data_IF_039275792279
#
_entry.id   IF_039275792279
#
_cell.length_a   1.000
_cell.length_b   1.000
_cell.length_c   1.000
_cell.angle_alpha   90.00
_cell.angle_beta   90.00
_cell.angle_gamma   90.00
#
_symmetry.space_group_name_H-M   'P 1'
#
loop_
_entity.id
_entity.type
_entity.pdbx_description
1 polymer ?
#
# COMPACT_ATOMS: atom_id res chain seq x y z
N UNK A 1 34.11 23.56 -26.50
CA UNK A 1 32.67 23.29 -27.07
C UNK A 1 33.29 21.14 -26.04
N UNK A 2 32.73 21.25 -24.85
CA UNK A 2 32.73 19.89 -24.40
C UNK A 2 31.68 19.04 -24.88
N UNK A 3 31.78 18.16 -25.39
CA UNK A 3 30.67 17.10 -26.04
C UNK A 3 30.71 16.54 -24.41
N UNK A 4 29.73 16.52 -24.09
CA UNK A 4 29.28 15.71 -22.36
C UNK A 4 28.65 14.27 -22.64
N UNK A 5 29.30 13.45 -22.48
CA UNK A 5 29.45 12.23 -22.59
C UNK A 5 27.59 11.90 -21.85
N UNK A 6 26.71 12.67 -22.43
CA UNK A 6 25.42 12.38 -21.55
C UNK A 6 24.11 11.78 -21.77
N UNK A 7 24.54 11.70 -23.23
CA UNK A 7 23.59 10.99 -24.41
C UNK A 7 24.07 10.01 -24.87
N UNK A 8 23.16 8.73 -24.59
CA UNK A 8 23.97 7.33 -25.01
C UNK A 8 23.13 7.19 -26.22
N UNK A 9 23.83 6.51 -27.10
CA UNK A 9 22.75 6.01 -28.18
C UNK A 9 22.28 4.34 -28.09
N UNK A 10 22.75 4.06 -26.83
CA UNK A 10 22.76 2.36 -26.73
C UNK A 10 21.34 2.28 -25.66
N UNK A 11 20.69 3.73 -24.86
CA UNK A 11 19.77 4.20 -24.08
C UNK A 11 18.81 5.09 -24.39
N UNK A 12 19.12 6.29 -25.46
CA UNK A 12 18.50 6.78 -25.52
C UNK A 12 17.65 6.43 -26.99
N UNK A 13 16.66 6.27 -27.28
CA UNK A 13 15.64 6.31 -28.02
C UNK A 13 15.82 7.55 -29.28
N UNK A 14 15.38 8.71 -28.66
CA UNK A 14 15.46 9.77 -29.44
C UNK A 14 16.66 10.57 -29.68
N UNK A 15 18.11 9.68 -30.06
CA UNK A 15 19.56 9.95 -30.30
C UNK A 15 19.66 10.32 -31.92
N UNK A 16 19.84 11.28 -32.05
CA UNK A 16 20.09 11.70 -33.11
C UNK A 16 22.38 12.24 -33.40
N UNK A 17 22.29 11.07 -34.70
CA UNK A 17 23.46 10.59 -35.16
C UNK A 17 24.25 12.14 -35.59
N UNK A 18 23.37 13.04 -36.01
CA UNK A 18 23.62 14.64 -36.95
C UNK A 18 24.34 15.34 -35.73
N UNK A 19 23.78 15.36 -34.98
CA UNK A 19 23.94 16.11 -34.14
C UNK A 19 24.83 15.88 -32.61
N UNK A 20 25.33 14.30 -32.64
CA UNK A 20 26.11 13.67 -31.64
C UNK A 20 25.00 14.12 -30.36
N UNK A 21 24.00 14.17 -30.17
CA UNK A 21 23.11 13.92 -29.03
C UNK A 21 21.34 14.01 -28.83
N UNK A 22 20.89 15.09 -28.80
CA UNK A 22 19.26 14.63 -28.98
C UNK A 22 18.57 15.91 -29.33
N UNK A 23 18.26 15.64 -30.60
CA UNK A 23 17.80 16.97 -31.38
C UNK A 23 15.96 17.13 -30.72
N UNK A 24 15.48 18.22 -31.38
CA UNK A 24 13.51 18.67 -31.54
C UNK A 24 13.21 17.53 -32.58
N UNK A 25 14.05 17.45 -33.64
CA UNK A 25 13.19 16.20 -34.82
C UNK A 25 13.62 15.26 -34.21
N UNK A 26 14.66 14.27 -33.33
CA UNK A 26 14.29 13.60 -33.04
C UNK A 26 13.26 13.11 -32.20
N UNK A 27 13.45 13.81 -31.03
CA UNK A 27 12.51 14.10 -29.43
C UNK A 27 10.86 13.90 -30.36
N UNK A 28 10.82 14.92 -31.30
CA UNK A 28 9.33 14.56 -32.22
C UNK A 28 8.65 13.23 -33.14
N UNK A 29 9.85 12.57 -33.27
CA UNK A 29 9.55 11.38 -34.13
C UNK A 29 9.58 10.32 -33.35
N UNK A 30 9.82 10.46 -31.93
CA UNK A 30 9.63 9.21 -31.32
C UNK A 30 8.61 9.66 -30.16
N UNK A 31 8.49 10.70 -29.57
CA UNK A 31 7.19 11.02 -28.26
C UNK A 31 6.24 12.36 -28.74
N UNK A 32 6.50 12.69 -29.93
CA UNK A 32 5.34 13.29 -30.44
C UNK A 32 4.02 12.36 -30.48
N UNK A 33 3.39 11.36 -30.39
CA UNK A 33 2.15 10.50 -30.79
C UNK A 33 1.57 10.46 -29.77
N UNK A 34 2.71 9.89 -28.28
CA UNK A 34 2.52 10.37 -27.27
C UNK A 34 2.02 11.48 -26.94
N UNK A 35 2.70 12.30 -26.53
CA UNK A 35 2.38 14.07 -26.23
C UNK A 35 0.76 13.94 -26.50
N UNK A 36 0.45 14.35 -28.10
CA UNK A 36 -0.82 14.50 -29.07
C UNK A 36 -1.79 13.52 -28.33
N UNK A 37 -1.58 11.98 -28.13
CA UNK A 37 -2.02 10.96 -27.38
C UNK A 37 -2.96 11.80 -25.93
N UNK A 38 -2.05 12.50 -24.79
CA UNK A 38 -2.25 13.22 -23.77
C UNK A 38 -3.35 14.17 -23.88
N UNK A 39 -2.57 14.89 -24.91
CA UNK A 39 -3.53 16.17 -24.69
C UNK A 39 -5.18 15.94 -25.40
N UNK A 40 -5.00 14.89 -26.17
CA UNK A 40 -6.53 14.74 -26.76
C UNK A 40 -7.48 13.80 -25.81
N UNK A 41 -6.96 13.00 -24.67
CA UNK A 41 -7.02 12.69 -23.84
C UNK A 41 -7.64 13.38 -22.36
N UNK A 42 -6.44 14.18 -22.38
CA UNK A 42 -6.83 15.41 -21.32
C UNK A 42 -8.10 16.02 -21.31
N UNK A 43 -9.01 15.90 -22.88
CA UNK A 43 -9.53 17.43 -23.10
C UNK A 43 -9.76 19.17 -23.24
N UNK A 44 -8.19 19.51 -23.38
CA UNK A 44 -7.87 20.66 -23.39
C UNK A 44 -7.70 20.81 -24.24
N UNK A 45 -8.30 22.55 -24.60
CA UNK A 45 -7.71 22.73 -25.78
C UNK A 45 -6.31 23.56 -25.94
N UNK A 46 -5.19 22.50 -26.34
CA UNK A 46 -3.78 23.69 -25.84
C UNK A 46 -3.51 23.36 -26.98
N UNK A 47 -2.69 23.75 -28.36
CA UNK A 47 -2.06 23.52 -29.61
C UNK A 47 -0.53 22.37 -29.09
N UNK A 48 -0.62 21.25 -29.98
CA UNK A 48 -0.30 20.07 -29.72
C UNK A 48 0.73 20.02 -31.15
N UNK A 49 1.09 20.43 -32.17
CA UNK A 49 1.73 20.07 -33.33
C UNK A 49 3.09 20.29 -33.26
N UNK A 50 4.28 19.79 -33.83
CA UNK A 50 5.16 19.65 -33.80
C UNK A 50 5.86 21.17 -33.51
N UNK A 51 5.79 22.07 -33.66
CA UNK A 51 5.97 23.25 -33.49
C UNK A 51 5.59 24.31 -32.17
N UNK A 52 4.58 23.31 -31.26
CA UNK A 52 3.64 24.17 -30.36
C UNK A 52 4.78 24.52 -28.99
N UNK A 53 4.40 25.70 -28.71
CA UNK A 53 4.91 25.87 -27.23
C UNK A 53 5.07 24.47 -26.33
N UNK A 54 3.92 23.76 -26.18
CA UNK A 54 3.66 22.81 -24.98
C UNK A 54 4.81 21.51 -25.46
N UNK A 55 4.93 20.88 -26.87
CA UNK A 55 6.03 19.85 -27.36
C UNK A 55 7.45 20.84 -27.05
N UNK A 56 7.55 21.83 -27.33
CA UNK A 56 8.87 22.69 -27.01
C UNK A 56 9.37 22.66 -25.70
N UNK A 57 8.46 22.64 -24.71
CA UNK A 57 8.23 22.79 -22.84
C UNK A 57 8.72 21.27 -22.26
N UNK A 58 7.77 20.21 -23.06
CA UNK A 58 8.39 18.85 -23.12
C UNK A 58 9.61 18.80 -23.48
N UNK A 59 10.29 18.95 -24.58
CA UNK A 59 11.84 18.96 -24.81
C UNK A 59 12.44 19.51 -23.81
N UNK A 60 12.37 21.10 -23.49
CA UNK A 60 13.08 21.33 -22.40
C UNK A 60 13.23 20.64 -21.49
N UNK A 61 12.39 20.10 -21.12
CA UNK A 61 12.16 19.37 -19.69
C UNK A 61 12.45 17.96 -19.95
N UNK A 62 12.52 17.25 -20.52
CA UNK A 62 13.29 15.62 -20.64
C UNK A 62 14.38 16.24 -20.68
N UNK A 63 14.97 17.34 -21.33
CA UNK A 63 16.55 17.57 -21.64
C UNK A 63 16.92 18.14 -20.10
N UNK A 64 16.08 18.94 -19.69
CA UNK A 64 16.74 19.23 -18.25
C UNK A 64 16.71 18.04 -17.09
N UNK A 65 15.78 17.31 -17.27
CA UNK A 65 15.88 15.76 -16.58
C UNK A 65 16.96 14.95 -16.74
N UNK A 66 17.07 14.82 -18.11
CA UNK A 66 18.19 13.96 -18.46
C UNK A 66 19.55 14.40 -18.03
N UNK A 67 20.04 15.69 -18.04
CA UNK A 67 21.10 16.11 -17.28
C UNK A 67 21.44 16.60 -15.90
N UNK A 68 20.23 17.16 -15.26
CA UNK A 68 20.31 16.53 -13.34
C UNK A 68 20.66 15.54 -13.14
N UNK A 69 20.04 14.13 -13.95
CA UNK A 69 20.53 12.85 -13.64
C UNK A 69 22.41 12.74 -14.13
N UNK A 70 22.61 13.28 -14.96
CA UNK A 70 24.25 13.12 -15.12
C UNK A 70 24.76 13.41 -14.71
N UNK A 71 24.30 14.85 -14.09
CA UNK A 71 25.21 15.14 -13.12
C UNK A 71 25.80 15.04 -11.85
N UNK A 72 24.05 14.05 -11.29
CA UNK A 72 23.82 13.37 -10.18
C UNK A 72 24.85 11.97 -10.02
N UNK A 73 25.04 11.40 -11.70
CA UNK A 73 25.79 10.39 -11.63
C UNK A 73 26.81 10.64 -12.23
N UNK A 74 27.97 11.56 -12.14
CA UNK A 74 29.20 11.98 -12.58
C UNK A 74 29.10 12.15 -13.63
N UNK A 75 28.12 11.99 -14.80
CA UNK A 75 28.39 12.00 -16.18
C UNK A 75 28.82 10.25 -16.35
N UNK A 76 28.72 9.13 -15.56
CA UNK A 76 29.41 7.92 -15.58
C UNK A 76 27.67 6.97 -16.11
N UNK A 77 27.37 7.04 -16.75
CA UNK A 77 26.31 6.13 -17.53
C UNK A 77 26.75 4.82 -17.34
N UNK A 78 28.01 3.74 -17.29
CA UNK A 78 28.39 3.21 -17.68
C UNK A 78 28.66 1.89 -15.84
N UNK A 79 28.09 3.55 -15.04
CA UNK A 79 28.35 2.35 -13.39
C UNK A 79 26.84 2.51 -13.04
N UNK A 80 26.37 1.43 -12.50
CA UNK A 80 24.90 1.17 -12.01
C UNK A 80 24.98 2.03 -10.88
N UNK A 81 25.69 1.57 -10.57
CA UNK A 81 26.23 2.31 -9.25
C UNK A 81 26.05 3.93 -8.55
N UNK A 82 26.46 4.53 -9.62
CA UNK A 82 26.75 5.80 -9.98
C UNK A 82 25.51 6.33 -10.39
N UNK A 83 24.37 5.56 -11.12
CA UNK A 83 23.43 5.68 -12.30
C UNK A 83 21.93 5.32 -10.84
N UNK A 84 22.31 4.80 -10.13
CA UNK A 84 21.23 5.01 -8.41
C UNK A 84 21.90 5.36 -7.69
N UNK A 85 22.55 6.13 -7.54
CA UNK A 85 22.70 7.22 -6.88
C UNK A 85 22.32 8.58 -7.44
N UNK A 86 22.94 8.68 -8.77
CA UNK A 86 22.15 9.77 -9.05
C UNK A 86 20.34 9.97 -9.18
N UNK A 87 19.77 8.80 -9.52
CA UNK A 87 18.47 8.16 -9.46
C UNK A 87 17.88 8.71 -7.80
N UNK A 88 18.07 8.31 -7.19
CA UNK A 88 17.89 8.23 -6.12
C UNK A 88 17.86 9.89 -5.12
N UNK A 89 19.22 10.57 -5.98
CA UNK A 89 19.07 11.51 -5.44
C UNK A 89 18.03 12.83 -5.99
N UNK A 90 17.86 12.34 -7.22
CA UNK A 90 16.82 13.29 -7.72
C UNK A 90 14.90 12.47 -7.27
N UNK A 91 15.02 11.23 -6.88
CA UNK A 91 14.05 10.81 -6.72
C UNK A 91 13.53 11.40 -4.92
N UNK A 92 14.55 11.80 -3.98
CA UNK A 92 14.47 12.76 -2.69
C UNK A 92 14.37 14.05 -3.62
N UNK A 93 14.50 14.77 -4.62
CA UNK A 93 13.97 16.28 -4.98
C UNK A 93 15.74 16.98 -4.90
N UNK A 94 16.88 16.19 -4.88
CA UNK A 94 18.31 17.06 -5.14
C UNK A 94 18.19 17.09 -6.22
N UNK A 95 17.79 18.43 -7.34
CA UNK A 95 17.61 19.06 -8.41
C UNK A 95 19.27 19.98 -8.53
N UNK A 96 20.29 19.17 -8.13
CA UNK A 96 21.62 20.12 -8.80
C UNK A 96 21.33 20.40 -10.21
N UNK A 97 21.14 21.74 -10.78
CA UNK A 97 21.13 22.43 -12.48
C UNK A 97 22.61 22.91 -11.89
N UNK A 98 23.44 22.49 -12.72
CA UNK A 98 25.00 23.15 -13.05
C UNK A 98 25.04 23.66 -14.44
N UNK A 99 24.04 23.85 -15.42
CA UNK A 99 23.97 24.10 -16.82
C UNK A 99 23.26 25.13 -16.86
N UNK A 100 23.94 26.27 -17.16
CA UNK A 100 23.83 27.69 -17.33
C UNK A 100 22.09 27.48 -18.30
N UNK A 101 22.72 26.66 -19.59
CA UNK A 101 21.41 26.75 -20.64
C UNK A 101 19.82 26.34 -19.73
N UNK A 102 19.83 25.75 -18.52
CA UNK A 102 19.14 25.18 -17.75
C UNK A 102 18.43 26.17 -16.94
N UNK A 103 19.01 27.52 -16.58
CA UNK A 103 18.64 28.45 -15.76
C UNK A 103 17.50 28.75 -15.48
N UNK A 104 16.83 28.96 -16.66
CA UNK A 104 15.22 29.08 -16.90
C UNK A 104 14.58 28.79 -16.22
N UNK A 105 14.79 27.18 -15.96
CA UNK A 105 13.78 27.05 -14.51
C UNK A 105 13.79 27.64 -13.63
N UNK A 106 14.27 27.98 -12.74
CA UNK A 106 14.67 28.86 -11.89
C UNK A 106 13.80 30.55 -11.50
N UNK A 107 13.11 30.53 -13.38
CA UNK A 107 11.92 31.54 -13.41
C UNK A 107 10.37 30.75 -12.52
N UNK A 108 10.43 29.72 -12.49
CA UNK A 108 9.39 29.09 -11.94
C UNK A 108 9.83 27.43 -11.62
N UNK A 109 10.62 27.62 -10.14
CA UNK A 109 10.40 26.44 -9.73
C UNK A 109 9.33 25.45 -9.20
N UNK A 110 7.89 25.63 -9.48
CA UNK A 110 7.21 24.74 -9.54
C UNK A 110 7.18 23.87 -10.71
N UNK A 111 7.77 23.82 -11.82
CA UNK A 111 8.29 22.93 -12.64
C UNK A 111 8.99 21.67 -12.29
N UNK A 112 10.21 22.32 -11.30
CA UNK A 112 11.08 20.76 -10.62
C UNK A 112 9.82 20.38 -9.45
N UNK A 113 9.05 21.28 -8.76
CA UNK A 113 8.31 20.01 -7.67
C UNK A 113 7.36 19.62 -8.25
N UNK A 114 6.01 20.35 -9.49
CA UNK A 114 5.03 19.69 -9.63
C UNK A 114 4.92 18.90 -10.56
N UNK A 115 6.43 19.27 -11.72
CA UNK A 115 6.37 18.37 -13.16
C UNK A 115 7.67 17.06 -12.81
N UNK A 116 8.71 17.73 -12.85
CA UNK A 116 9.86 17.44 -12.83
C UNK A 116 10.11 16.08 -11.92
N UNK A 117 10.18 16.14 -10.55
CA UNK A 117 10.01 15.51 -9.61
C UNK A 117 9.00 14.21 -9.64
N UNK A 118 7.71 14.39 -9.76
CA UNK A 118 6.90 13.90 -10.17
C UNK A 118 7.15 12.33 -11.46
N UNK A 119 7.36 13.14 -12.42
CA UNK A 119 7.64 12.23 -13.37
C UNK A 119 9.06 11.31 -13.41
N UNK A 120 10.08 12.02 -12.48
CA UNK A 120 11.33 10.80 -11.75
C UNK A 120 10.57 9.92 -11.17
N UNK A 121 9.68 10.09 -10.03
CA UNK A 121 9.23 9.17 -9.36
C UNK A 121 7.97 8.50 -9.82
N UNK A 122 7.66 8.81 -10.91
CA UNK A 122 6.44 7.69 -11.47
C UNK A 122 7.40 6.83 -12.75
N UNK A 123 8.15 7.73 -13.40
CA UNK A 123 9.75 6.87 -14.50
C UNK A 123 10.00 5.55 -13.57
N UNK A 124 10.27 5.82 -12.66
CA UNK A 124 10.82 4.54 -11.60
C UNK A 124 9.82 3.56 -11.48
N UNK A 125 8.24 3.98 -11.21
CA UNK A 125 7.78 2.96 -11.42
C UNK A 125 7.00 2.16 -12.23
N UNK A 126 6.53 3.28 -13.35
CA UNK A 126 6.82 2.35 -14.99
C UNK A 126 8.12 1.69 -15.45
N UNK A 127 9.29 1.70 -15.38
CA UNK A 127 9.92 1.43 -15.34
C UNK A 127 10.17 -0.22 -14.30
N UNK A 128 9.98 -0.16 -13.66
CA UNK A 128 9.55 -1.36 -12.79
C UNK A 128 8.27 -2.63 -13.02
N UNK A 129 7.19 -1.80 -13.80
CA UNK A 129 6.59 -2.40 -14.25
C UNK A 129 6.89 -2.86 -15.77
N UNK A 130 7.16 -2.11 -16.43
CA UNK A 130 7.79 -2.49 -18.00
C UNK A 130 8.67 -3.96 -17.84
N UNK A 131 9.68 -3.78 -16.73
CA UNK A 131 10.46 -4.88 -16.94
C UNK A 131 9.75 -6.41 -16.16
N UNK A 132 8.10 -6.00 -15.93
CA UNK A 132 7.50 -7.63 -15.57
C UNK A 132 6.72 -7.73 -16.68
N UNK A 133 6.19 -6.62 -17.46
CA UNK A 133 5.63 -6.95 -18.95
C UNK A 133 5.75 -5.76 -20.12
N UNK A 134 6.58 -5.96 -20.27
CA UNK A 134 6.89 -4.80 -20.98
C UNK A 134 6.10 -4.45 -22.35
N UNK A 135 5.69 -5.75 -23.10
CA UNK A 135 4.51 -5.76 -23.95
C UNK A 135 3.29 -4.57 -23.72
N UNK A 136 3.22 -4.78 -22.39
CA UNK A 136 1.92 -3.97 -22.20
C UNK A 136 1.54 -2.59 -22.01
N UNK A 137 3.35 -1.70 -22.02
CA UNK A 137 3.06 -0.32 -21.76
C UNK A 137 3.40 0.30 -23.20
N UNK A 138 3.50 -0.71 -24.51
CA UNK A 138 3.94 -0.18 -25.64
C UNK A 138 2.62 0.81 -26.42
N UNK A 139 1.47 0.52 -25.50
CA UNK A 139 0.38 0.87 -26.06
C UNK A 139 0.35 2.29 -24.97
N UNK A 140 -0.22 3.17 -26.13
CA UNK A 140 -0.42 4.54 -25.28
C UNK A 140 -1.29 4.62 -24.56
N UNK A 141 -2.89 4.01 -24.78
CA UNK A 141 -3.75 4.29 -23.91
C UNK A 141 -3.53 2.80 -22.77
N UNK A 142 -3.08 2.06 -22.41
CA UNK A 142 -2.82 1.02 -21.51
C UNK A 142 -1.50 2.06 -20.57
N UNK A 143 -0.73 2.98 -21.43
CA UNK A 143 -0.10 3.45 -20.34
C UNK A 143 -0.36 4.55 -19.72
N UNK A 144 -1.65 5.29 -20.47
CA UNK A 144 -1.75 6.50 -19.96
C UNK A 144 -2.93 5.86 -18.84
N UNK A 145 -3.31 5.03 -19.27
CA UNK A 145 -4.67 4.62 -17.75
C UNK A 145 -4.25 4.10 -16.71
N UNK A 146 -2.47 3.48 -17.01
CA UNK A 146 -1.58 2.97 -15.79
C UNK A 146 -1.32 4.27 -14.93
N UNK A 147 -0.87 5.43 -15.31
CA UNK A 147 0.03 6.89 -14.88
C UNK A 147 -1.58 7.17 -14.48
N UNK A 148 -2.61 7.13 -15.00
CA UNK A 148 -4.11 7.80 -14.56
C UNK A 148 -4.88 6.97 -13.04
N UNK A 149 -4.01 5.86 -13.03
CA UNK A 149 -4.56 4.97 -11.96
C UNK A 149 -3.44 5.07 -11.14
N UNK A 150 -2.26 5.19 -11.24
CA UNK A 150 -0.96 5.65 -9.78
C UNK A 150 -1.25 6.55 -9.26
N UNK A 151 -0.89 7.84 -10.13
CA UNK A 151 -1.61 9.79 -10.17
C UNK A 151 -2.99 9.21 -8.77
N UNK A 152 -3.96 8.37 -8.98
CA UNK A 152 -4.99 8.35 -8.05
C UNK A 152 -4.78 7.51 -6.44
N UNK A 153 -4.06 6.31 -6.55
CA UNK A 153 -3.84 5.35 -6.00
C UNK A 153 -2.24 4.73 -5.42
N UNK A 154 -1.61 5.53 -5.86
CA UNK A 154 0.05 5.56 -5.51
C UNK A 154 0.30 6.44 -5.30
N UNK A 155 0.97 6.45 -3.87
CA UNK A 155 2.06 7.87 -3.88
C UNK A 155 3.43 7.46 -3.24
N UNK A 156 3.75 8.13 -4.38
CA UNK A 156 5.56 7.76 -4.77
C UNK A 156 6.21 8.58 -4.04
N UNK A 157 6.57 8.47 -2.82
CA UNK A 157 7.79 9.71 -2.00
C UNK A 157 8.97 8.85 -0.91
N UNK A 158 10.17 9.80 -1.04
CA UNK A 158 10.86 9.14 0.30
C UNK A 158 10.37 9.19 1.55
N UNK A 159 10.83 8.16 1.76
CA UNK A 159 10.17 8.03 3.29
C UNK A 159 10.29 8.62 4.60
N UNK A 160 10.89 9.86 4.31
CA UNK A 160 11.47 10.94 5.27
C UNK A 160 10.02 12.27 4.56
N UNK A 161 9.83 12.44 3.63
CA UNK A 161 9.56 13.08 2.69
C UNK A 161 7.79 13.39 3.71
N UNK A 162 7.20 14.95 4.47
CA UNK A 162 5.85 14.80 4.60
C UNK A 162 4.37 14.03 4.19
N UNK A 163 4.92 14.25 2.81
CA UNK A 163 3.70 13.38 2.28
C UNK A 163 3.56 11.95 2.10
N UNK A 164 4.76 11.33 2.83
CA UNK A 164 5.05 9.61 3.11
C UNK A 164 3.76 9.27 4.08
N UNK A 165 4.22 10.27 5.19
CA UNK A 165 3.44 10.00 6.31
C UNK A 165 2.21 10.46 6.45
N UNK A 166 1.76 11.55 5.91
CA UNK A 166 0.48 11.93 5.41
C UNK A 166 -0.53 10.73 4.67
N UNK A 167 0.00 10.35 3.38
CA UNK A 167 -0.22 9.24 2.70
C UNK A 167 -0.46 7.69 3.93
N UNK A 168 0.33 7.83 4.61
CA UNK A 168 0.19 6.53 5.48
C UNK A 168 -1.24 6.98 6.46
N UNK A 169 -1.57 8.24 7.08
CA UNK A 169 -2.50 8.79 8.32
C UNK A 169 -3.61 8.52 7.25
N UNK A 170 -3.70 9.22 5.92
CA UNK A 170 -4.63 9.14 5.12
C UNK A 170 -5.60 7.96 4.66
N UNK A 171 -4.77 6.59 4.72
CA UNK A 171 -4.63 5.29 4.52
C UNK A 171 -5.11 5.24 3.28
N UNK A 172 -3.88 5.92 2.46
CA UNK A 172 -3.74 5.49 0.20
C UNK A 172 -3.45 3.73 0.03
N UNK A 173 -4.35 3.25 -0.43
CA UNK A 173 -4.40 2.19 -0.81
C UNK A 173 -2.62 1.23 -1.06
N UNK A 174 -1.70 2.17 -1.87
CA UNK A 174 -0.33 1.69 -2.22
C UNK A 174 0.38 2.96 -2.16
N UNK A 175 1.65 3.01 -1.34
CA UNK A 175 3.00 3.50 -0.98
C UNK A 175 3.93 3.09 -2.05
N UNK A 176 5.28 4.25 -2.99
CA UNK A 176 6.23 3.24 -3.12
C UNK A 176 7.55 4.46 -2.83
N UNK A 177 8.42 3.69 -2.39
CA UNK A 177 9.76 4.71 -1.92
C UNK A 177 10.67 3.47 -2.48
N UNK A 178 11.99 4.54 -3.25
CA UNK A 178 13.18 4.21 -3.20
C UNK A 178 13.64 4.42 -1.67
N UNK A 179 14.53 3.19 -1.38
CA UNK A 179 15.16 3.25 -0.14
C UNK A 179 17.01 3.33 -0.28
N UNK A 180 17.42 3.52 -0.06
CA UNK A 180 19.09 3.06 0.15
C UNK A 180 19.33 3.35 1.45
N UNK A 181 19.45 1.17 1.66
CA UNK A 181 20.30 0.79 2.11
C UNK A 181 21.98 0.93 2.42
N UNK A 182 22.41 1.72 3.21
CA UNK A 182 24.03 1.47 3.32
C UNK A 182 24.37 0.82 4.71
N UNK A 183 25.11 -0.61 4.46
CA UNK A 183 26.13 -1.28 5.46
C UNK A 183 27.42 -1.18 4.93
N UNK A 184 28.11 -2.01 6.22
CA UNK A 184 29.60 -1.19 6.47
C UNK A 184 30.46 -2.17 4.94
N UNK A 185 29.05 -3.07 4.27
CA UNK A 185 30.01 -4.29 3.07
C UNK A 185 28.90 -4.18 2.27
N UNK A 186 27.50 -3.72 1.85
CA UNK A 186 27.04 -2.88 0.39
C UNK A 186 26.15 -2.02 0.54
N UNK A 187 26.60 -1.08 -0.63
CA UNK A 187 25.67 0.00 -1.02
C UNK A 187 24.45 -0.60 -1.88
N UNK A 188 23.29 -0.87 -1.19
CA UNK A 188 21.99 -1.44 -1.73
C UNK A 188 20.82 -0.47 -2.24
N UNK A 189 20.41 -0.58 -3.46
CA UNK A 189 19.67 0.12 -3.57
C UNK A 189 18.04 -0.50 -3.78
N UNK A 190 16.87 -0.62 -2.59
CA UNK A 190 15.68 -1.40 -2.99
C UNK A 190 14.59 -0.58 -2.96
N UNK A 191 13.70 -1.13 -3.66
CA UNK A 191 12.21 -0.48 -4.13
C UNK A 191 11.30 -0.80 -2.80
N UNK A 192 10.72 0.06 -1.92
CA UNK A 192 9.87 -0.34 -1.14
C UNK A 192 8.40 -0.43 -1.11
N UNK A 193 7.58 -0.73 -1.92
CA UNK A 193 5.88 -0.97 -1.71
C UNK A 193 4.94 -1.18 -1.00
N UNK A 194 4.58 -0.46 -0.18
CA UNK A 194 3.84 -0.93 0.66
C UNK A 194 2.13 -0.89 0.12
N UNK A 195 1.37 -1.82 0.54
CA UNK A 195 -0.12 -2.28 0.02
C UNK A 195 -0.72 -2.12 1.23
N UNK A 196 -1.94 -1.54 1.26
CA UNK A 196 -3.00 -1.65 2.54
C UNK A 196 -3.97 -3.38 2.36
N UNK A 197 -3.52 -4.00 3.06
CA UNK A 197 -4.49 -5.27 2.72
C UNK A 197 -5.20 -5.20 4.22
N UNK A 198 -6.55 -6.28 4.19
CA UNK A 198 -6.70 -6.75 5.21
C UNK A 198 -5.55 -7.72 5.90
N UNK A 199 -5.82 -7.66 7.21
CA UNK A 199 -4.79 -8.61 8.02
C UNK A 199 -5.92 -9.50 8.86
N UNK A 200 -5.63 -10.67 8.82
CA UNK A 200 -6.37 -11.49 9.72
C UNK A 200 -6.00 -11.83 11.38
N UNK A 201 -6.27 -11.08 12.19
CA UNK A 201 -5.72 -11.51 13.45
C UNK A 201 -6.50 -12.10 14.45
N UNK A 202 -5.53 -13.07 15.10
CA UNK A 202 -6.19 -13.78 16.24
C UNK A 202 -6.57 -12.63 17.53
N UNK A 203 -7.84 -12.88 18.02
CA UNK A 203 -8.19 -12.03 19.05
C UNK A 203 -8.19 -13.06 19.80
N UNK A 204 -7.77 -13.19 21.06
CA UNK A 204 -7.97 -14.31 22.39
C UNK A 204 -7.81 -13.52 23.47
N UNK A 205 -8.98 -14.18 24.25
CA UNK A 205 -9.49 -13.47 25.29
C UNK A 205 -8.60 -14.00 26.50
N UNK A 206 -8.17 -13.70 27.21
CA UNK A 206 -7.21 -14.73 28.51
C UNK A 206 -8.34 -14.13 29.78
N UNK A 207 -8.33 -15.55 30.18
CA UNK A 207 -8.87 -15.59 31.99
C UNK A 207 -7.87 -14.74 32.90
N UNK A 208 -9.13 -13.52 33.85
CA UNK A 208 -8.32 -12.75 34.52
C UNK A 208 -7.97 -13.15 35.37
N UNK A 209 -8.12 -14.61 36.07
CA UNK A 209 -7.62 -15.47 37.11
C UNK A 209 -6.47 -15.91 36.84
N UNK A 210 -6.12 -16.45 35.81
CA UNK A 210 -4.30 -17.17 34.79
C UNK A 210 -3.79 -15.66 35.03
N UNK A 211 -4.10 -14.84 34.46
CA UNK A 211 -3.24 -13.27 34.54
C UNK A 211 -2.46 -13.13 35.92
N UNK A 212 -3.44 -13.24 37.23
CA UNK A 212 -3.53 -13.12 38.70
C UNK A 212 -2.36 -14.01 38.69
N UNK A 213 -2.69 -15.43 38.62
CA UNK A 213 -2.03 -16.60 39.51
C UNK A 213 -0.70 -16.54 38.60
N UNK A 214 -0.30 -16.63 37.50
CA UNK A 214 0.68 -15.88 36.59
C UNK A 214 1.58 -15.02 37.49
N UNK A 215 0.60 -13.69 37.66
CA UNK A 215 1.69 -12.37 38.20
C UNK A 215 2.03 -12.69 40.04
N UNK A 216 1.33 -13.64 40.74
CA UNK A 216 1.61 -13.75 41.51
C UNK A 216 2.43 -14.63 41.66
N UNK A 217 2.72 -15.67 41.55
CA UNK A 217 3.63 -16.98 41.32
C UNK A 217 5.42 -16.08 40.62
N UNK A 218 4.98 -15.22 39.56
CA UNK A 218 6.22 -14.69 39.26
C UNK A 218 6.86 -14.16 40.19
N UNK A 219 5.54 -12.95 41.39
CA UNK A 219 6.09 -12.48 42.63
C UNK A 219 6.73 -13.14 43.67
N UNK A 220 6.23 -14.28 43.69
CA UNK A 220 6.73 -15.20 45.26
C UNK A 220 7.97 -15.67 44.70
N UNK A 221 8.17 -16.15 43.30
CA UNK A 221 9.54 -16.80 42.77
C UNK A 221 10.76 -16.13 42.36
N UNK A 222 10.31 -14.59 42.32
CA UNK A 222 11.41 -13.92 42.03
C UNK A 222 11.62 -12.44 43.18
N UNK A 223 10.37 -11.82 43.80
CA UNK A 223 10.81 -10.99 45.22
C UNK A 223 10.64 -12.06 46.44
N UNK A 224 10.07 -13.15 46.31
CA UNK A 224 9.78 -13.80 48.34
C UNK A 224 11.39 -15.10 48.11
N UNK A 225 11.20 -15.46 47.56
CA UNK A 225 12.34 -16.56 46.90
C UNK A 225 13.36 -16.45 46.28
N UNK A 226 13.33 -15.10 45.58
CA UNK A 226 14.71 -14.79 45.24
C UNK A 226 15.48 -15.61 44.13
N UNK A 227 14.35 -16.18 43.65
CA UNK A 227 15.07 -17.40 42.75
C UNK A 227 16.12 -16.37 41.27
N UNK A 228 17.06 -16.37 41.37
CA UNK A 228 17.95 -16.26 39.96
C UNK A 228 18.62 -16.72 38.91
N UNK A 229 17.86 -18.15 38.74
CA UNK A 229 18.21 -19.07 38.15
C UNK A 229 18.06 -18.28 36.44
N UNK A 230 19.12 -18.15 35.73
CA UNK A 230 18.40 -16.96 34.15
C UNK A 230 18.14 -18.43 33.37
N UNK A 231 17.67 -19.47 33.58
CA UNK A 231 16.79 -20.88 33.15
C UNK A 231 15.41 -20.58 32.94
N UNK A 232 15.02 -19.81 34.01
CA UNK A 232 13.75 -19.92 34.86
C UNK A 232 12.41 -19.67 34.01
N UNK A 233 11.86 -20.99 34.30
CA UNK A 233 10.63 -20.61 33.84
C UNK A 233 9.94 -20.49 32.09
N UNK A 234 10.97 -21.14 31.36
CA UNK A 234 11.10 -21.39 29.82
C UNK A 234 9.69 -20.26 29.36
N UNK A 235 10.22 -18.54 28.77
CA UNK A 235 9.68 -18.01 28.07
C UNK A 235 8.63 -18.49 26.66
N UNK A 236 9.05 -19.60 26.86
CA UNK A 236 8.34 -20.68 25.54
C UNK A 236 7.34 -22.07 26.15
N UNK A 237 7.61 -22.29 27.36
CA UNK A 237 6.92 -23.82 27.70
C UNK A 237 5.54 -22.93 28.05
N UNK A 238 4.86 -22.04 28.04
CA UNK A 238 3.61 -21.66 28.67
C UNK A 238 2.70 -21.04 26.97
N UNK A 239 3.00 -21.29 25.75
CA UNK A 239 2.79 -20.93 24.85
C UNK A 239 1.01 -20.38 25.21
N UNK A 240 0.25 -21.41 25.44
CA UNK A 240 -0.94 -21.51 25.40
C UNK A 240 -1.79 -20.23 26.87
N UNK A 241 -0.88 -20.39 27.66
CA UNK A 241 -1.32 -19.18 28.62
C UNK A 241 -0.57 -17.90 28.10
N UNK A 242 0.04 -17.95 26.97
CA UNK A 242 0.25 -16.38 26.31
C UNK A 242 1.70 -15.68 27.88
N UNK A 243 2.31 -16.71 28.54
CA UNK A 243 2.93 -15.92 29.28
C UNK A 243 4.39 -14.84 29.51
N UNK A 244 4.59 -14.73 27.83
CA UNK A 244 5.39 -13.59 27.69
C UNK A 244 4.62 -12.03 27.85
N UNK A 245 3.56 -12.39 26.88
CA UNK A 245 2.67 -10.94 26.52
C UNK A 245 2.26 -10.41 28.27
N UNK A 246 1.59 -11.70 28.93
CA UNK A 246 1.09 -11.25 30.73
C UNK A 246 2.64 -11.31 31.46
N UNK A 247 3.63 -11.57 31.24
CA UNK A 247 4.78 -11.26 31.98
C UNK A 247 5.12 -9.65 31.39
N UNK A 248 5.45 -9.26 30.16
CA UNK A 248 5.89 -8.00 29.35
C UNK A 248 4.62 -7.13 30.26
N UNK A 249 3.61 -7.34 30.69
CA UNK A 249 2.28 -6.24 30.76
C UNK A 249 2.57 -6.37 32.56
N UNK A 250 3.67 -6.56 33.02
CA UNK A 250 3.74 -6.55 34.58
C UNK A 250 4.72 -5.36 34.38
N UNK A 251 4.59 -4.33 36.07
CA UNK A 251 5.62 -3.39 36.28
C UNK A 251 6.97 -4.07 36.50
N UNK A 252 7.79 -3.20 36.51
CA UNK A 252 9.49 -3.98 37.10
C UNK A 252 9.17 -4.53 38.38
N UNK A 253 9.88 -4.64 39.14
CA UNK A 253 11.42 -5.58 38.55
C UNK A 253 10.71 -6.75 37.10
N UNK A 254 9.58 -7.12 37.37
CA UNK A 254 9.17 -8.71 37.25
C UNK A 254 8.90 -8.76 35.93
N UNK A 255 8.14 -6.86 35.14
CA UNK A 255 7.93 -7.52 33.91
C UNK A 255 8.87 -6.59 33.49
N UNK A 256 9.44 -7.02 31.58
CA UNK A 256 10.15 -6.14 30.83
C UNK A 256 9.01 -5.63 29.56
N UNK A 257 8.91 -4.48 29.67
CA UNK A 257 8.16 -3.94 29.00
C UNK A 257 8.57 -4.23 27.33
N UNK A 258 8.11 -4.65 26.41
CA UNK A 258 9.08 -4.64 25.43
C UNK A 258 8.86 -3.25 24.40
N UNK A 259 7.36 -2.93 23.91
CA UNK A 259 6.97 -1.71 23.80
C UNK A 259 5.62 -1.76 24.16
N UNK A 260 5.44 -0.41 24.83
CA UNK A 260 4.14 0.30 25.05
C UNK A 260 3.59 1.35 23.88
N UNK A 261 2.72 0.50 22.95
CA UNK A 261 2.15 1.63 22.24
C UNK A 261 0.84 2.26 23.00
N UNK A 262 0.56 3.64 22.80
CA UNK A 262 -0.39 4.44 23.10
C UNK A 262 -1.62 3.68 22.63
N UNK A 263 -2.59 3.81 23.84
CA UNK A 263 -4.09 3.41 23.33
C UNK A 263 -4.63 3.91 22.02
N UNK A 264 -4.19 2.87 20.80
CA UNK A 264 -5.29 3.73 19.47
C UNK A 264 -6.89 3.58 20.26
N UNK A 265 -7.27 4.80 19.52
CA UNK A 265 -8.84 4.37 19.85
C UNK A 265 -9.21 3.50 18.05
N UNK A 266 -9.56 2.61 18.36
CA UNK A 266 -10.17 2.25 17.07
C UNK A 266 -10.87 2.64 16.29
N UNK A 267 -10.94 3.01 14.64
CA UNK A 267 -12.13 4.05 14.51
C UNK A 267 -12.91 2.88 13.52
N UNK A 268 -13.21 2.27 14.25
CA UNK A 268 -14.39 1.21 14.28
C UNK A 268 -15.70 2.20 13.08
N UNK A 269 -15.80 3.84 13.96
CA UNK A 269 -16.85 3.82 12.83
C UNK A 269 -16.34 4.90 11.31
N UNK A 270 -15.03 4.47 11.16
CA UNK A 270 -14.83 4.92 9.69
C UNK A 270 -14.10 3.57 9.22
N UNK A 271 -14.48 2.68 9.38
CA UNK A 271 -14.85 1.22 8.75
C UNK A 271 -15.63 0.60 8.09
N UNK A 272 -16.36 0.83 6.37
CA UNK A 272 -17.14 0.95 6.04
C UNK A 272 -17.96 -0.39 5.96
N UNK A 273 -16.81 -1.67 6.14
CA UNK A 273 -17.26 -2.93 6.56
C UNK A 273 -17.96 -3.21 8.09
N UNK A 274 -17.58 -2.33 8.84
CA UNK A 274 -18.41 -2.46 9.92
C UNK A 274 -19.53 -1.55 10.34
N UNK A 275 -19.60 -0.25 9.57
CA UNK A 275 -20.62 0.67 9.10
C UNK A 275 -21.73 -0.29 8.39
N UNK A 276 -21.41 -1.20 7.78
CA UNK A 276 -22.62 -1.87 6.50
C UNK A 276 -23.07 -2.91 7.74
N UNK A 277 -22.44 -3.52 8.72
CA UNK A 277 -23.29 -4.62 9.85
C UNK A 277 -23.71 -3.54 10.94
N UNK A 278 -23.39 -2.82 11.26
CA UNK A 278 -23.83 -2.03 12.73
C UNK A 278 -24.29 -0.72 12.24
N UNK A 279 -24.49 -0.41 10.91
CA UNK A 279 -24.82 0.61 10.74
C UNK A 279 -23.62 2.03 11.25
N UNK A 280 -23.18 2.88 10.43
CA UNK A 280 -22.28 4.06 10.51
C UNK A 280 -22.96 4.96 11.76
N UNK A 281 -21.95 6.01 11.90
CA UNK A 281 -22.34 6.63 13.03
C UNK A 281 -23.50 7.92 12.51
N UNK A 282 -24.15 8.00 13.96
CA UNK A 282 -25.40 9.12 13.92
C UNK A 282 -25.37 10.35 13.30
N UNK A 283 -25.40 10.14 12.06
CA UNK A 283 -25.30 11.65 11.56
C UNK A 283 -26.62 12.61 11.62
N UNK A 284 -26.13 13.97 12.02
CA UNK A 284 -27.52 14.62 11.69
C UNK A 284 -27.96 15.37 11.01
N UNK A 285 -27.24 14.94 9.99
CA UNK A 285 -27.81 15.08 8.45
C UNK A 285 -28.91 13.81 7.50
N UNK A 286 -28.68 12.19 8.22
CA UNK A 286 -29.09 11.57 8.04
C UNK A 286 -30.52 11.42 8.89
N UNK A 287 -30.40 12.00 10.44
CA UNK A 287 -31.77 12.39 11.06
C UNK A 287 -32.66 13.23 10.40
N UNK A 288 -32.13 14.22 9.67
CA UNK A 288 -32.76 15.58 8.78
C UNK A 288 -33.52 14.72 7.40
N UNK A 289 -32.48 13.62 6.74
CA UNK A 289 -33.07 13.35 5.52
C UNK A 289 -34.31 12.39 6.28
N UNK A 290 -34.54 11.54 6.99
CA UNK A 290 -35.11 10.68 7.71
C UNK A 290 -36.78 11.65 8.11
N UNK A 291 -36.75 13.03 8.72
CA UNK A 291 -37.52 13.71 9.07
C UNK A 291 -38.01 13.94 7.53
N UNK A 292 -37.54 14.46 6.88
CA UNK A 292 -37.71 14.91 5.27
C UNK A 292 -38.65 14.36 4.44
N UNK A 293 -38.06 12.97 4.69
CA UNK A 293 -38.68 11.78 3.90
C UNK A 293 -39.68 11.24 4.83
N UNK A 294 -40.14 11.43 5.86
CA UNK A 294 -41.04 11.07 6.49
C UNK A 294 -42.08 11.93 6.40
N UNK A 295 -41.94 13.47 6.43
CA UNK A 295 -42.66 14.80 5.95
C UNK A 295 -42.83 14.86 4.27
N UNK A 296 -42.42 13.90 3.85
CA UNK A 296 -42.98 13.93 2.31
C UNK A 296 -43.94 12.97 1.95
N UNK A 297 -43.98 11.93 2.89
CA UNK A 297 -44.59 10.65 2.91
C UNK A 297 -46.02 11.11 3.49
N UNK A 298 -45.74 11.99 4.57
CA UNK A 298 -47.10 12.14 5.00
C UNK A 298 -47.59 13.39 4.08
N UNK A 299 -47.22 13.99 3.43
CA UNK A 299 -48.06 15.16 2.84
C UNK A 299 -48.33 14.47 1.66
N UNK A 300 -47.68 13.13 0.59
CA UNK A 300 -48.44 12.91 -0.26
C UNK A 300 -50.05 11.62 0.39
N UNK A 301 -49.66 11.57 1.86
CA UNK A 301 -51.07 10.39 2.01
C UNK A 301 -51.89 11.63 2.79
N UNK A 302 -51.51 12.99 2.63
CA UNK A 302 -52.50 14.21 2.94
C UNK A 302 -53.36 14.37 1.72
N UNK A 303 -52.31 14.14 0.25
CA UNK A 303 -53.15 14.85 -0.84
C UNK A 303 -54.01 14.14 -1.41
N UNK A 304 -53.98 12.74 -0.72
CA UNK A 304 -55.74 12.11 -1.76
C UNK A 304 -56.49 11.83 -1.27
N UNK A 305 -56.99 13.33 0.03
CA UNK A 305 -58.48 13.51 0.62
C UNK A 305 -58.79 14.53 -0.20
N UNK A 306 -59.87 14.63 -0.71
CA UNK A 306 -60.97 15.54 -1.86
C UNK A 306 -60.76 16.03 -3.00
N UNK A 307 -60.67 15.67 -3.83
CA UNK A 307 -62.13 16.22 -5.06
C UNK A 307 -62.92 15.18 -5.70
N UNK A 308 -63.55 15.46 -6.29
CA UNK A 308 -65.03 14.73 -6.90
C UNK A 308 -65.12 15.32 -8.07
N UNK A 309 -65.50 14.65 -8.94
CA UNK A 309 -66.28 14.89 -9.63
C UNK A 309 -65.75 15.99 -11.17
N UNK A 310 -65.39 15.15 -12.44
CA UNK A 310 -65.65 15.75 -13.70
C UNK A 310 -65.20 15.10 -15.02
N UNK A 311 -66.19 14.87 -15.92
CA UNK A 311 -66.64 13.66 -16.68
C UNK A 311 -66.00 13.90 -18.50
N UNK A 312 -65.46 12.81 -18.62
CA UNK A 312 -65.54 12.87 -20.31
C UNK A 312 -64.43 13.58 -21.41
N UNK A 313 -63.68 13.48 -21.93
CA UNK A 313 -63.36 12.31 -23.24
C UNK A 313 -62.82 11.69 -23.69
N UNK A 314 -62.78 10.75 -24.33
CA UNK A 314 -61.75 9.92 -25.13
C UNK A 314 -61.34 10.62 -26.67
N UNK A 315 -59.95 10.24 -26.65
CA UNK A 315 -59.41 9.88 -28.30
C UNK A 315 -57.67 8.49 -27.97
N UNK A 316 -58.06 8.15 -29.19
CA UNK A 316 -57.47 7.10 -28.66
C UNK A 316 -55.64 7.16 -29.79
N UNK A 317 -54.69 6.86 -29.22
CA UNK A 317 -53.47 6.98 -29.69
C UNK A 317 -52.60 5.70 -29.38
N UNK A 318 -52.77 4.57 -29.07
CA UNK A 318 -51.76 2.99 -28.87
C UNK A 318 -49.98 3.73 -29.86
N UNK A 319 -49.42 3.55 -28.83
CA UNK A 319 -48.41 2.18 -28.69
C UNK A 319 -47.33 2.53 -28.50
N UNK A 320 -46.38 2.00 -26.99
CA UNK A 320 -47.04 0.85 -26.06
C UNK A 320 -45.98 0.76 -24.78
N UNK A 321 -45.42 -0.15 -24.08
CA UNK A 321 -45.26 -0.06 -22.48
C UNK A 321 -43.49 -0.33 -22.56
N UNK A 322 -43.21 0.14 -21.73
CA UNK A 322 -42.75 -1.72 -20.06
C UNK A 322 -42.04 -0.09 -18.95
N UNK A 323 -43.07 -0.24 -17.98
CA UNK A 323 -42.80 0.26 -16.77
C UNK A 323 -42.10 -0.97 -16.07
N UNK A 324 -40.97 -1.29 -15.43
CA UNK A 324 -41.14 -0.74 -13.67
C UNK A 324 -41.92 -1.77 -12.77
N UNK A 325 -41.37 -2.66 -12.22
CA UNK A 325 -41.77 -3.41 -10.98
C UNK A 325 -41.02 -3.52 -9.83
N UNK A 326 -41.36 -2.84 -8.68
CA UNK A 326 -40.67 -3.22 -7.58
C UNK A 326 -41.47 -3.64 -6.97
N UNK A 327 -40.49 -4.87 -6.21
CA UNK A 327 -41.15 -6.24 -5.33
C UNK A 327 -40.34 -6.22 -3.93
N UNK A 328 -41.75 -5.72 -2.83
CA UNK A 328 -41.21 -5.40 -1.81
C UNK A 328 -41.72 -7.19 -0.78
N UNK A 329 -40.55 -7.83 0.05
CA UNK A 329 -40.74 -9.16 0.43
C UNK A 329 -41.32 -8.95 1.78
N UNK A 330 -42.15 -10.13 2.16
CA UNK A 330 -42.40 -10.17 3.24
C UNK A 330 -42.80 -11.72 3.73
N UNK A 331 -42.19 -11.89 5.04
CA UNK A 331 -41.95 -13.12 5.91
C UNK A 331 -43.10 -14.14 5.75
N UNK A 332 -42.94 -15.26 5.36
CA UNK A 332 -43.96 -16.41 5.57
C UNK A 332 -42.91 -17.46 6.21
N UNK A 333 -43.58 -18.51 6.87
CA UNK A 333 -42.90 -19.79 7.64
C UNK A 333 -43.64 -20.78 6.99
N UNK A 334 -42.91 -21.74 6.33
CA UNK A 334 -43.22 -23.03 6.22
C UNK A 334 -43.01 -24.24 6.75
N UNK A 335 -43.69 -25.52 6.96
CA UNK A 335 -43.50 -26.43 7.99
C UNK A 335 -43.17 -27.58 7.20
N UNK A 336 -42.18 -28.40 8.13
CA UNK A 336 -41.24 -29.45 7.88
C UNK A 336 -42.78 -30.32 7.02
N UNK A 337 -42.71 -31.20 6.14
CA UNK A 337 -42.71 -32.19 5.47
C UNK A 337 -42.21 -33.63 6.16
N UNK A 338 -42.66 -35.23 6.08
CA UNK A 338 -41.66 -36.40 6.20
C UNK A 338 -42.28 -36.75 4.58
N UNK A 339 -41.32 -37.86 4.08
CA UNK A 339 -41.08 -39.60 3.47
C UNK A 339 -40.41 -40.28 3.87
N UNK A 340 -40.82 -41.63 3.74
CA UNK A 340 -40.06 -42.46 4.29
C UNK A 340 -39.42 -43.74 3.46
N UNK A 341 -38.54 -44.62 4.12
CA UNK A 341 -38.15 -45.84 3.28
C UNK A 341 -36.50 -45.71 2.64
N UNK A 342 -36.06 -46.44 2.88
CA UNK A 342 -36.14 -47.71 3.34
C UNK A 342 -34.80 -48.76 3.42
N UNK A 343 -34.31 -49.04 4.81
CA UNK A 343 -33.17 -50.75 4.69
C UNK A 343 -32.29 -50.28 4.11
N UNK A 344 -31.13 -50.92 4.90
CA UNK A 344 -30.42 -51.45 5.99
C UNK A 344 -29.64 -52.10 6.12
N UNK A 345 -29.06 -52.87 7.38
CA UNK A 345 -27.78 -53.68 8.06
C UNK A 345 -26.44 -52.99 7.68
N UNK A 346 -25.94 -52.58 9.02
CA UNK A 346 -25.43 -52.82 10.29
C UNK A 346 -23.62 -53.53 9.61
N UNK A 347 -22.83 -52.47 10.79
CA UNK A 347 -22.10 -53.09 12.12
C UNK A 347 -20.97 -52.40 12.53
N UNK A 348 -21.06 -52.61 14.20
CA UNK A 348 -20.42 -52.11 14.21
C UNK A 348 -19.17 -52.65 14.82
N UNK A 349 -17.62 -52.59 15.31
CA UNK A 349 -16.50 -53.08 15.41
C UNK A 349 -15.77 -52.12 16.03
N UNK A 350 -14.86 -52.40 17.10
CA UNK A 350 -13.82 -51.31 17.93
C UNK A 350 -12.42 -51.94 17.47
N UNK A 351 -11.53 -51.04 17.78
CA UNK A 351 -10.03 -50.95 18.28
C UNK A 351 -9.14 -52.71 18.12
N UNK A 352 -8.04 -52.58 17.25
CA UNK A 352 -7.03 -52.92 18.09
C UNK A 352 -5.88 -52.52 17.22
N UNK A 353 -4.60 -52.41 17.68
CA UNK A 353 -3.34 -52.58 17.38
C UNK A 353 -2.73 -53.62 16.75
N UNK A 354 -1.84 -53.88 15.83
CA UNK A 354 -0.53 -54.24 16.22
C UNK A 354 0.47 -54.94 14.91
N UNK A 355 1.88 -54.88 14.56
CA UNK A 355 3.01 -55.05 14.23
C UNK A 355 3.25 -55.99 13.11
N UNK A 356 4.02 -56.20 12.35
CA UNK A 356 4.23 -57.73 11.17
C UNK A 356 4.59 -57.41 10.06
N UNK A 357 6.25 -57.29 9.66
CA UNK A 357 7.04 -56.95 9.03
C UNK A 357 6.76 -57.85 7.43
N UNK A 358 7.42 -57.17 6.70
CA UNK A 358 7.53 -57.85 5.21
C UNK A 358 8.89 -57.26 4.10
N UNK A 359 9.81 -58.00 3.89
CA UNK A 359 10.26 -57.01 2.90
C UNK A 359 10.30 -57.07 1.39
N UNK A 360 10.48 -56.47 0.40
CA UNK A 360 10.98 -56.87 -0.56
C UNK A 360 11.77 -56.16 -1.20
N UNK A 361 13.38 -55.94 -1.70
CA UNK A 361 14.26 -54.89 -2.58
C UNK A 361 13.87 -55.13 -3.93
N UNK A 362 14.24 -53.83 -4.01
CA UNK A 362 15.44 -53.09 -5.28
C UNK A 362 14.94 -51.93 -5.82
N UNK A 363 16.07 -51.03 -6.01
CA UNK A 363 16.91 -49.93 -7.40
C UNK A 363 15.72 -48.84 -7.59
N UNK A 364 16.27 -47.71 -7.48
CA UNK A 364 17.77 -46.99 -7.75
C UNK A 364 17.16 -45.73 -8.50
N UNK A 365 18.25 -44.32 -7.90
CA UNK A 365 19.21 -43.73 -8.10
C UNK A 365 19.10 -42.89 -7.35
N UNK A 366 20.56 -41.59 -6.75
CA UNK A 366 20.79 -40.56 -7.01
C UNK A 366 19.82 -39.42 -5.80
N UNK A 367 20.83 -39.27 -4.52
CA UNK A 367 22.18 -37.83 -4.57
C UNK A 367 21.60 -36.54 -5.17
N UNK A 368 21.84 -35.44 -4.64
CA UNK A 368 22.19 -34.93 -3.19
C UNK A 368 21.36 -34.21 -2.57
N UNK A 369 21.11 -33.83 -1.56
CA UNK A 369 21.96 -33.68 -0.46
C UNK A 369 22.00 -32.17 -0.19
N UNK A 370 21.08 -31.23 0.46
CA UNK A 370 21.97 -29.80 1.12
C UNK A 370 22.37 -30.25 2.42
N UNK A 371 23.26 -29.72 3.16
CA UNK A 371 24.10 -29.59 4.22
C UNK A 371 24.11 -28.30 5.02
N UNK A 372 23.21 -28.58 6.62
CA UNK A 372 22.91 -27.42 7.23
C UNK A 372 24.32 -27.71 8.70
N UNK A 373 25.25 -26.07 8.46
CA UNK A 373 26.27 -26.11 9.03
C UNK A 373 25.93 -25.55 10.19
N UNK A 374 25.82 -26.42 11.55
CA UNK A 374 25.76 -25.45 13.24
C UNK A 374 27.10 -25.54 13.12
N UNK A 375 27.29 -24.08 13.67
CA UNK A 375 28.90 -23.40 14.07
C UNK A 375 28.80 -22.21 15.02
N UNK A 376 28.91 -22.61 16.28
CA UNK A 376 29.29 -21.87 17.29
C UNK A 376 29.01 -20.05 17.84
N UNK A 377 28.28 -20.15 18.94
CA UNK A 377 28.54 -18.73 19.08
C UNK A 377 29.74 -18.19 20.33
N UNK A 378 30.15 -16.70 19.69
CA UNK A 378 31.16 -15.63 20.39
C UNK A 378 30.67 -14.95 21.25
N UNK A 379 30.94 -15.10 22.41
CA UNK A 379 30.73 -13.89 23.87
C UNK A 379 31.35 -12.96 23.22
N UNK A 380 30.94 -11.33 22.92
CA UNK A 380 31.79 -10.13 23.25
C UNK A 380 30.85 -9.25 24.12
N UNK A 381 31.04 -8.91 25.56
CA UNK A 381 31.50 -7.98 26.17
C UNK A 381 31.15 -6.67 25.56
N UNK A 382 30.29 -5.72 25.61
CA UNK A 382 30.91 -4.52 25.52
C UNK A 382 29.70 -3.45 26.55
N UNK A 383 30.79 -2.98 27.34
CA UNK A 383 30.64 -2.21 27.97
C UNK A 383 30.67 -0.58 27.51
N UNK A 384 29.24 0.22 27.24
CA UNK A 384 29.00 1.42 26.70
C UNK A 384 28.82 2.36 27.33
N UNK A 385 29.34 3.05 28.41
CA UNK A 385 28.66 4.24 28.55
C UNK A 385 28.27 5.28 27.26
N UNK A 386 27.34 6.11 27.34
CA UNK A 386 26.74 7.42 27.06
C UNK A 386 26.31 8.27 27.50
N UNK A 387 26.14 9.08 27.91
CA UNK A 387 25.67 10.49 28.80
C UNK A 387 24.83 11.12 27.43
N UNK A 388 23.40 11.49 27.89
CA UNK A 388 22.97 12.67 27.35
C UNK A 388 21.73 13.37 28.40
N UNK A 389 21.46 14.11 28.18
CA UNK A 389 20.51 14.69 29.40
C UNK A 389 19.40 15.23 28.86
N UNK A 390 18.41 14.66 29.30
CA UNK A 390 16.97 15.35 28.70
C UNK A 390 16.74 17.25 28.83
N UNK A 391 16.46 17.33 27.62
CA UNK A 391 16.23 19.10 27.95
C UNK A 391 14.08 19.16 28.51
N UNK A 392 13.88 20.04 29.29
CA UNK A 392 13.06 19.17 30.23
C UNK A 392 11.30 20.39 29.21
N UNK A 393 10.47 19.84 29.08
CA UNK A 393 9.05 20.24 27.84
C UNK A 393 8.81 20.93 28.85
N UNK A 394 8.30 21.89 29.10
CA UNK A 394 7.16 22.87 29.85
C UNK A 394 5.70 22.50 29.77
N UNK A 395 5.35 22.15 30.94
CA UNK A 395 4.14 22.03 31.57
C UNK A 395 3.68 22.86 31.56
N UNK A 396 2.78 23.77 30.50
CA UNK A 396 1.45 24.55 30.70
C UNK A 396 0.37 24.14 31.68
N UNK A 397 0.21 24.96 32.03
CA UNK A 397 -1.51 24.56 32.77
C UNK A 397 -2.03 25.03 32.39
N UNK A 398 -3.65 24.72 31.81
CA UNK A 398 -4.89 24.90 32.19
C UNK A 398 -5.83 23.61 32.23
#
# INVERSE_FOLDING_TARGET
MKITILFNMNIDEDYDFRAAGISRSSFCNVYLDWLQFCVARSGKNVDHDRNSTLVSLCFALSLLARRALGTASHNSFSSVDLLLYGLHALFKGDFRITCVRDEWVFQDMELLHKVVAPSVRMALKLHQDHFMSADEYEDHATLFDAISNYEKNLVISHEADPAWRSAVLSSVPSLLALRHVFDDSSDDYKIIMLNKRHLSFRVIKVNRECVRGLWAGQQQELVYLRNRNPERGSIQNAKQALRNIINSSCDQPIGYPIYVSPITTSFLETSDQLCGLIGGPLSLSRFGGAIVGFWNRLKVRCGEGCSSGGTAVQDDGMFDYTMSGSLSGSITRARRSHSSGSHSVSHSATETASSGGGDHVSRSTGRASASSSIGRGSTVSSLGQNSAHPCPLVQEHF
#
